data_IF_182644904086
#
_entry.id   IF_182644904086
#
_cell.length_a   1.000
_cell.length_b   1.000
_cell.length_c   1.000
_cell.angle_alpha   90.00
_cell.angle_beta   90.00
_cell.angle_gamma   90.00
#
_symmetry.space_group_name_H-M   'P 1'
#
loop_
_entity.id
_entity.type
_entity.pdbx_description
1 polymer ?
#
# COMPACT_ATOMS: atom_id res chain seq x y z
N UNK A 1 13.88 -3.31 28.31
CA UNK A 1 13.24 -4.92 27.63
C UNK A 1 12.12 -4.87 28.31
N UNK A 2 10.74 -4.87 27.57
CA UNK A 2 9.41 -4.93 28.00
C UNK A 2 8.95 -5.92 29.41
N UNK A 3 8.43 -4.73 30.53
CA UNK A 3 7.50 -6.16 31.50
C UNK A 3 6.72 -7.09 31.03
N UNK A 4 6.65 -8.03 32.05
CA UNK A 4 6.13 -9.36 31.72
C UNK A 4 4.42 -8.27 31.79
N UNK A 5 4.07 -7.57 32.45
CA UNK A 5 2.78 -6.91 32.09
C UNK A 5 2.39 -6.55 30.67
N UNK A 6 3.60 -5.90 30.04
CA UNK A 6 3.63 -5.26 29.04
C UNK A 6 3.50 -6.10 27.81
N UNK A 7 4.21 -7.49 28.00
CA UNK A 7 3.83 -8.74 26.96
C UNK A 7 2.64 -9.30 27.19
N UNK A 8 1.69 -9.48 28.51
CA UNK A 8 0.95 -9.84 28.76
C UNK A 8 -0.41 -8.70 28.07
N UNK A 9 -0.10 -7.93 27.89
CA UNK A 9 -1.35 -6.51 27.21
C UNK A 9 -0.98 -6.60 25.75
N UNK A 10 0.20 -7.23 25.17
CA UNK A 10 0.72 -6.71 24.30
C UNK A 10 -0.13 -8.10 23.20
N UNK A 11 -0.15 -9.57 24.09
CA UNK A 11 -0.84 -10.66 23.87
C UNK A 11 -2.45 -10.73 23.71
N UNK A 12 -2.74 -9.94 24.87
CA UNK A 12 -3.77 -9.71 24.38
C UNK A 12 -4.50 -8.54 23.02
N UNK A 13 -3.70 -7.56 23.00
CA UNK A 13 -4.08 -6.92 21.77
C UNK A 13 -4.02 -7.65 20.42
N UNK A 14 -2.86 -8.37 20.40
CA UNK A 14 -2.72 -9.19 19.38
C UNK A 14 -3.86 -10.23 18.89
N UNK A 15 -4.60 -10.45 19.96
CA UNK A 15 -5.68 -11.59 19.83
C UNK A 15 -6.92 -10.49 19.70
N UNK A 16 -7.14 -9.18 19.98
CA UNK A 16 -7.50 -8.38 19.52
C UNK A 16 -7.98 -8.19 17.94
N UNK A 17 -6.64 -8.09 17.69
CA UNK A 17 -6.28 -7.70 16.33
C UNK A 17 -6.72 -8.96 15.29
N UNK A 18 -6.08 -10.00 15.62
CA UNK A 18 -6.78 -11.23 15.27
C UNK A 18 -8.40 -11.34 15.00
N UNK A 19 -8.98 -10.97 15.71
CA UNK A 19 -10.86 -10.99 15.58
C UNK A 19 -10.54 -9.71 15.17
N UNK A 20 -10.07 -8.74 15.39
CA UNK A 20 -11.06 -7.75 14.02
C UNK A 20 -10.37 -7.84 12.20
N UNK A 21 -9.14 -8.39 12.31
CA UNK A 21 -8.43 -9.42 11.24
C UNK A 21 -9.57 -9.64 10.30
N UNK A 22 -9.90 -11.15 11.45
CA UNK A 22 -11.10 -12.07 10.92
C UNK A 22 -12.78 -11.16 10.39
N UNK A 23 -13.07 -9.95 11.45
CA UNK A 23 -14.12 -9.05 10.75
C UNK A 23 -13.66 -8.47 9.49
N UNK A 24 -12.29 -7.56 9.48
CA UNK A 24 -12.01 -6.60 7.85
C UNK A 24 -11.90 -7.62 6.73
N UNK A 25 -11.89 -9.41 6.89
CA UNK A 25 -12.39 -9.82 5.83
C UNK A 25 -13.53 -10.02 5.25
N UNK A 26 -14.89 -10.02 6.25
CA UNK A 26 -15.76 -9.66 6.31
C UNK A 26 -16.43 -8.36 5.67
N UNK A 27 -15.99 -7.90 5.86
CA UNK A 27 -15.88 -6.29 5.06
C UNK A 27 -15.66 -6.14 3.74
N UNK A 28 -14.60 -6.44 3.56
CA UNK A 28 -13.75 -6.27 2.30
C UNK A 28 -14.88 -7.52 0.84
N UNK A 29 -15.01 -8.52 1.33
CA UNK A 29 -15.68 -9.69 0.96
C UNK A 29 -17.26 -8.93 0.51
N UNK A 30 -17.89 -8.99 1.47
CA UNK A 30 -19.57 -7.74 1.69
C UNK A 30 -19.34 -7.02 0.96
N UNK A 31 -18.86 -6.10 1.15
CA UNK A 31 -18.57 -4.50 0.58
C UNK A 31 -18.28 -4.63 -1.21
N UNK A 32 -17.16 -5.61 -1.40
CA UNK A 32 -16.85 -5.90 -3.28
C UNK A 32 -18.41 -6.87 -3.46
N UNK A 33 -19.28 -7.60 -3.19
CA UNK A 33 -20.16 -8.72 -3.32
C UNK A 33 -21.42 -7.06 -3.57
N UNK A 34 -21.62 -6.01 -2.54
CA UNK A 34 -22.51 -5.58 -2.10
C UNK A 34 -23.44 -5.71 -0.81
N UNK A 35 -23.54 -6.99 -0.38
CA UNK A 35 -23.67 -7.44 0.45
C UNK A 35 -23.95 -6.67 1.52
N UNK A 36 -24.88 -7.39 2.67
CA UNK A 36 -25.18 -6.42 4.14
C UNK A 36 -24.35 -7.19 4.65
N UNK A 37 -23.04 -6.27 6.06
CA UNK A 37 -22.07 -6.78 6.62
C UNK A 37 -22.50 -7.47 7.98
N UNK A 38 -23.72 -7.30 8.22
CA UNK A 38 -24.26 -8.03 9.28
C UNK A 38 -25.14 -9.03 9.03
N UNK A 39 -25.96 -9.39 8.13
CA UNK A 39 -26.81 -10.76 7.65
C UNK A 39 -26.36 -11.28 6.13
N UNK A 40 -26.77 -12.16 5.88
CA UNK A 40 -26.61 -13.45 6.57
C UNK A 40 -25.34 -13.67 7.70
N UNK A 41 -24.94 -14.63 8.82
CA UNK A 41 -23.95 -15.09 9.12
C UNK A 41 -23.30 -15.80 8.63
N UNK A 42 -21.62 -15.63 8.81
CA UNK A 42 -20.76 -16.46 7.96
C UNK A 42 -20.93 -17.83 7.19
N UNK A 43 -20.69 -17.92 6.07
CA UNK A 43 -20.96 -19.19 4.91
C UNK A 43 -19.86 -19.45 4.05
N UNK A 44 -19.57 -20.91 3.95
CA UNK A 44 -18.85 -21.14 3.09
C UNK A 44 -19.25 -20.79 1.81
N UNK A 45 -18.74 -20.14 0.88
CA UNK A 45 -18.79 -19.38 -0.78
C UNK A 45 -19.55 -20.74 -1.41
N UNK A 46 -18.82 -21.91 -1.19
CA UNK A 46 -19.18 -23.04 -2.03
C UNK A 46 -20.41 -23.92 -1.93
N UNK A 47 -20.14 -24.78 -0.68
CA UNK A 47 -21.45 -25.21 0.10
C UNK A 47 -22.53 -24.94 0.57
N UNK A 48 -22.49 -23.49 0.43
CA UNK A 48 -23.75 -22.35 1.65
C UNK A 48 -23.87 -23.05 3.23
N UNK A 49 -23.20 -24.05 3.56
CA UNK A 49 -23.05 -24.12 4.95
C UNK A 49 -22.98 -22.77 5.41
N UNK A 50 -23.22 -22.80 6.96
CA UNK A 50 -23.09 -22.11 8.09
C UNK A 50 -22.35 -21.83 8.41
N UNK A 51 -21.10 -21.25 8.92
CA UNK A 51 -19.94 -21.51 9.89
C UNK A 51 -20.40 -21.92 10.82
N UNK A 52 -19.61 -22.77 11.61
CA UNK A 52 -20.14 -23.04 13.33
C UNK A 52 -18.64 -22.24 13.94
N UNK A 53 -19.27 -21.72 14.98
CA UNK A 53 -18.48 -20.59 15.73
C UNK A 53 -16.59 -20.96 15.91
N UNK A 54 -16.18 -22.39 16.30
CA UNK A 54 -15.19 -22.22 16.11
C UNK A 54 -14.17 -22.48 14.77
N UNK A 55 -15.24 -22.20 13.60
CA UNK A 55 -14.66 -21.96 12.38
C UNK A 55 -14.13 -20.93 12.19
N UNK A 56 -14.61 -19.97 12.82
CA UNK A 56 -14.67 -18.41 12.79
C UNK A 56 -13.69 -17.79 13.84
N UNK A 57 -12.70 -19.09 14.69
CA UNK A 57 -11.77 -18.81 15.40
C UNK A 57 -10.41 -17.94 14.41
N UNK A 58 -9.77 -16.88 14.60
CA UNK A 58 -8.84 -16.80 13.00
C UNK A 58 -7.60 -17.23 13.92
N UNK A 59 -6.77 -17.66 12.76
CA UNK A 59 -5.83 -18.26 12.45
C UNK A 59 -5.64 -19.53 12.67
N UNK A 60 -6.68 -20.31 14.15
CA UNK A 60 -6.65 -21.16 14.64
C UNK A 60 -7.29 -22.54 13.66
N UNK A 61 -8.85 -21.94 13.48
CA UNK A 61 -9.63 -22.75 12.48
C UNK A 61 -8.69 -22.83 10.84
N UNK A 62 -7.85 -22.07 10.74
CA UNK A 62 -7.55 -22.19 9.09
C UNK A 62 -6.44 -23.35 9.37
N UNK A 63 -5.58 -23.41 9.91
CA UNK A 63 -4.67 -24.36 10.97
C UNK A 63 -5.08 -25.98 10.77
N UNK A 64 -5.75 -25.84 11.80
CA UNK A 64 -6.29 -26.99 12.21
C UNK A 64 -7.63 -27.84 10.77
N UNK A 65 -8.24 -26.90 10.20
CA UNK A 65 -8.94 -27.26 8.81
C UNK A 65 -7.79 -27.24 7.26
N UNK A 66 -6.91 -27.22 7.70
CA UNK A 66 -5.50 -26.98 6.78
C UNK A 66 -5.88 -26.44 5.27
N UNK A 67 -6.62 -25.53 5.49
CA UNK A 67 -6.93 -24.42 4.62
C UNK A 67 -8.29 -24.64 4.25
N UNK A 68 -9.05 -25.34 4.36
CA UNK A 68 -10.07 -26.37 3.62
C UNK A 68 -11.38 -26.16 4.58
N UNK A 69 -12.63 -26.32 3.56
CA UNK A 69 -13.65 -25.98 4.48
C UNK A 69 -14.34 -27.33 5.31
N UNK A 70 -14.57 -27.42 6.03
CA UNK A 70 -14.81 -29.17 7.13
C UNK A 70 -15.88 -29.35 6.25
N UNK A 71 -16.88 -29.12 5.66
CA UNK A 71 -18.52 -29.66 5.33
C UNK A 71 -17.90 -30.36 3.68
N UNK A 72 -16.76 -29.63 2.93
CA UNK A 72 -17.37 -29.62 1.03
C UNK A 72 -15.56 -30.06 1.10
N UNK A 73 -14.64 -29.59 2.04
CA UNK A 73 -13.01 -29.75 1.84
C UNK A 73 -12.41 -29.08 0.66
N UNK A 74 -13.69 -27.87 0.22
CA UNK A 74 -13.15 -27.09 -1.00
C UNK A 74 -12.06 -26.17 -0.18
N UNK A 75 -10.91 -25.69 -0.88
CA UNK A 75 -9.73 -24.63 -0.68
C UNK A 75 -10.42 -23.39 -0.04
N UNK A 76 -9.61 -22.86 1.10
CA UNK A 76 -10.24 -21.60 1.79
C UNK A 76 -9.71 -20.43 1.10
N UNK A 77 -9.31 -19.63 0.74
CA UNK A 77 -8.61 -18.42 0.26
C UNK A 77 -7.67 -17.99 1.19
N UNK A 78 -6.08 -18.26 1.35
CA UNK A 78 -4.98 -17.65 1.95
C UNK A 78 -5.09 -16.35 2.59
N UNK A 79 -5.97 -15.73 1.82
CA UNK A 79 -6.45 -14.13 2.35
C UNK A 79 -6.69 -13.65 3.89
N UNK A 80 -7.15 -14.98 3.80
CA UNK A 80 -8.20 -14.81 5.47
C UNK A 80 -6.94 -14.78 6.30
N UNK A 81 -6.38 -15.98 6.62
CA UNK A 81 -4.99 -15.84 6.96
C UNK A 81 -4.55 -15.01 6.85
N UNK A 82 -3.62 -14.76 6.00
CA UNK A 82 -2.99 -13.27 5.70
C UNK A 82 -3.17 -12.33 6.45
N UNK A 83 -5.04 -11.65 6.22
CA UNK A 83 -5.36 -10.21 7.08
C UNK A 83 -5.32 -10.73 8.74
N UNK A 84 -5.32 -11.48 9.03
CA UNK A 84 -5.71 -11.87 10.01
C UNK A 84 -4.90 -12.00 10.83
N UNK A 85 -3.35 -12.40 10.44
CA UNK A 85 -2.51 -12.09 10.87
C UNK A 85 -1.83 -10.93 11.25
N UNK A 86 -2.02 -10.27 9.58
CA UNK A 86 -0.87 -8.86 9.49
C UNK A 86 -1.99 -7.85 10.79
N UNK A 87 -3.16 -8.10 10.69
CA UNK A 87 -4.08 -7.26 11.74
C UNK A 87 -3.46 -7.33 13.11
N UNK A 88 -3.14 -8.56 13.69
CA UNK A 88 -2.70 -8.88 14.67
C UNK A 88 -1.02 -8.22 15.13
N UNK A 89 -0.36 -8.15 14.29
CA UNK A 89 0.80 -8.09 14.01
C UNK A 89 0.86 -6.36 14.01
N UNK A 90 0.11 -6.03 13.41
CA UNK A 90 0.35 -4.46 13.15
C UNK A 90 -0.44 -4.21 14.51
N UNK A 91 -1.63 -4.38 15.18
CA UNK A 91 -2.17 -4.15 16.45
C UNK A 91 -0.85 -3.82 17.17
N UNK A 92 -0.09 -4.90 17.53
CA UNK A 92 0.16 -5.10 18.52
C UNK A 92 2.13 -4.01 18.36
N UNK A 93 2.52 -3.98 16.93
CA UNK A 93 3.41 -3.07 16.74
C UNK A 93 3.02 -2.12 16.97
N UNK A 94 1.20 -0.89 16.90
CA UNK A 94 1.31 0.05 17.21
C UNK A 94 1.00 0.24 18.84
N UNK A 95 0.40 -0.53 19.04
CA UNK A 95 0.76 -0.95 21.07
C UNK A 95 2.10 -0.88 21.59
N UNK A 96 3.31 -1.72 20.98
CA UNK A 96 4.70 -1.32 21.18
C UNK A 96 5.27 0.51 20.91
N UNK A 97 4.35 0.89 19.95
CA UNK A 97 4.85 1.93 19.47
C UNK A 97 4.03 3.53 20.40
N UNK A 98 2.81 3.13 20.57
CA UNK A 98 2.28 4.58 21.11
C UNK A 98 1.74 4.15 22.39
N UNK A 99 2.10 3.07 23.18
CA UNK A 99 1.58 2.55 24.62
C UNK A 99 -0.35 2.24 24.32
N UNK A 100 -0.59 2.53 25.70
CA UNK A 100 -2.55 2.69 25.79
C UNK A 100 -2.41 4.36 25.40
N UNK A 101 -3.03 4.76 24.68
CA UNK A 101 -3.31 6.11 24.39
C UNK A 101 -4.41 6.37 23.62
N UNK A 102 -5.13 7.43 23.72
CA UNK A 102 -5.86 7.55 22.38
C UNK A 102 -5.56 7.44 21.21
N UNK A 103 -3.98 8.22 20.90
CA UNK A 103 -3.50 8.16 19.75
C UNK A 103 -3.19 6.50 19.14
N UNK A 104 -3.27 5.35 20.12
CA UNK A 104 -3.10 4.00 19.42
C UNK A 104 -4.43 3.77 19.41
N UNK A 105 -5.19 3.99 19.77
CA UNK A 105 -7.00 3.33 19.18
C UNK A 105 -7.67 4.15 17.89
N UNK A 106 -6.79 4.98 17.87
CA UNK A 106 -6.85 6.10 16.26
C UNK A 106 -6.08 5.56 14.97
N UNK A 107 -4.92 4.83 16.09
CA UNK A 107 -4.18 4.21 14.65
C UNK A 107 -4.59 3.08 14.38
N UNK A 108 -5.07 2.35 15.44
CA UNK A 108 -5.79 0.87 15.16
C UNK A 108 -6.91 1.09 14.35
N UNK A 109 -8.08 1.95 14.34
CA UNK A 109 -9.05 2.49 13.14
C UNK A 109 -7.81 2.83 11.50
N UNK A 110 -7.04 3.92 12.02
CA UNK A 110 -6.75 4.11 10.72
C UNK A 110 -5.62 2.83 10.00
N UNK A 111 -5.32 1.73 10.62
CA UNK A 111 -4.73 0.87 9.93
C UNK A 111 -5.73 -0.08 9.54
N UNK A 112 -6.88 -0.62 10.44
CA UNK A 112 -7.94 -1.28 10.11
C UNK A 112 -8.56 -0.46 8.52
N UNK A 113 -8.39 0.78 8.12
CA UNK A 113 -9.23 1.16 6.87
C UNK A 113 -8.38 1.23 5.99
N UNK A 114 -6.92 1.07 6.27
CA UNK A 114 -5.95 0.37 5.26
C UNK A 114 -5.76 -0.89 5.12
N UNK A 115 -6.10 -1.74 5.19
CA UNK A 115 -5.78 -3.05 5.33
C UNK A 115 -7.33 -3.27 4.20
N UNK A 116 -8.26 -2.73 4.66
CA UNK A 116 -9.70 -3.14 3.96
C UNK A 116 -9.73 -2.18 2.05
N UNK A 117 -8.98 -1.20 2.62
CA UNK A 117 -8.74 -0.34 0.96
C UNK A 117 -7.53 -0.78 0.41
N UNK A 118 -6.60 -1.47 0.91
CA UNK A 118 -5.52 -2.12 0.36
C UNK A 118 -5.59 -3.82 -0.18
N UNK A 119 -6.74 -4.26 0.56
CA UNK A 119 -7.28 -5.92 -0.72
C UNK A 119 -8.15 -5.78 -0.83
N UNK A 120 -9.26 -4.49 -1.17
CA UNK A 120 -10.04 -4.30 -2.07
C UNK A 120 -9.39 -3.83 -3.61
N UNK A 121 -8.64 -3.04 -3.43
CA UNK A 121 -7.51 -2.40 -4.41
C UNK A 121 -6.82 -3.03 -4.96
N UNK A 122 -6.24 -4.49 -4.06
CA UNK A 122 -5.74 -5.96 -5.01
C UNK A 122 -6.88 -6.76 -5.70
N UNK A 123 -7.87 -6.55 -5.26
CA UNK A 123 -8.65 -7.51 -5.79
C UNK A 123 -9.55 -7.32 -6.86
N UNK A 124 -10.11 -6.03 -7.03
CA UNK A 124 -11.07 -5.41 -7.78
C UNK A 124 -10.39 -4.12 -8.30
N UNK A 125 -9.48 -3.49 -7.73
CA UNK A 125 -8.77 -2.42 -8.10
C UNK A 125 -10.04 -0.79 -8.13
N UNK A 126 -10.87 -1.27 -6.38
CA UNK A 126 -11.85 -0.47 -6.24
C UNK A 126 -11.82 0.24 -4.61
N UNK A 127 -11.60 1.26 -4.96
CA UNK A 127 -11.35 2.17 -3.28
C UNK A 127 -12.64 2.20 -2.85
N UNK A 128 -13.30 2.07 -1.97
CA UNK A 128 -14.30 2.69 -1.47
C UNK A 128 -14.21 4.00 -1.13
N UNK A 129 -15.10 5.02 -1.46
CA UNK A 129 -14.91 6.43 -0.68
C UNK A 129 -15.13 6.70 0.33
N UNK A 130 -16.11 5.79 0.85
CA UNK A 130 -16.37 6.08 2.31
C UNK A 130 -15.22 5.47 3.25
N UNK A 131 -14.57 4.91 3.12
CA UNK A 131 -13.12 4.42 3.52
C UNK A 131 -12.10 5.25 3.60
N UNK A 132 -11.99 6.17 2.36
CA UNK A 132 -11.46 7.05 2.19
C UNK A 132 -11.68 8.39 2.95
N UNK A 133 -12.54 8.87 2.61
CA UNK A 133 -13.62 9.89 4.07
C UNK A 133 -13.36 9.61 5.44
N UNK A 134 -13.43 8.45 6.05
CA UNK A 134 -13.06 8.01 7.01
C UNK A 134 -12.05 7.98 7.27
N UNK A 135 -10.56 7.99 6.36
CA UNK A 135 -8.97 7.83 6.64
C UNK A 135 -8.88 9.44 6.86
N UNK A 136 -9.25 10.15 6.23
CA UNK A 136 -9.72 11.79 6.03
C UNK A 136 -9.90 11.94 7.91
N UNK A 137 -10.74 11.67 7.64
CA UNK A 137 -11.67 12.26 9.67
C UNK A 137 -10.75 12.08 10.45
N UNK A 138 -10.55 10.38 10.74
CA UNK A 138 -9.96 9.89 11.76
C UNK A 138 -7.92 10.83 11.66
N UNK A 139 -7.63 10.66 10.29
CA UNK A 139 -6.54 11.52 10.48
C UNK A 139 -6.55 12.68 10.73
N UNK A 140 -7.71 13.92 10.84
CA UNK A 140 -7.65 14.88 11.38
C UNK A 140 -7.67 15.05 12.92
N UNK A 141 -8.85 13.67 13.08
CA UNK A 141 -8.96 13.65 15.32
C UNK A 141 -7.46 13.00 15.59
N UNK A 142 -7.13 12.47 14.76
CA UNK A 142 -5.41 12.04 15.38
C UNK A 142 -4.50 12.92 15.59
N UNK A 143 -4.81 14.09 14.40
CA UNK A 143 -3.65 15.42 14.36
C UNK A 143 -4.54 16.25 15.99
N UNK A 144 -5.61 16.49 15.80
CA UNK A 144 -6.26 17.86 16.65
C UNK A 144 -5.27 16.46 18.21
N UNK A 145 -5.57 15.53 18.40
CA UNK A 145 -5.01 14.56 19.76
C UNK A 145 -3.86 15.17 19.84
N UNK A 146 -2.82 14.99 18.88
CA UNK A 146 -1.56 15.42 19.09
C UNK A 146 -1.05 17.32 18.60
N UNK A 147 -1.97 17.76 18.90
CA UNK A 147 -1.97 19.43 18.78
C UNK A 147 -1.41 20.26 17.08
N UNK A 148 -1.45 19.59 16.18
CA UNK A 148 -1.16 19.12 14.77
C UNK A 148 -1.62 19.72 13.52
N UNK A 149 -3.49 20.05 14.10
CA UNK A 149 -3.97 20.44 13.14
C UNK A 149 -3.81 21.09 11.88
N UNK A 150 -3.09 21.95 11.64
CA UNK A 150 -2.62 23.17 11.33
C UNK A 150 -1.34 22.47 9.93
N UNK A 151 -0.85 21.29 10.16
CA UNK A 151 -0.16 21.10 9.18
C UNK A 151 -0.65 19.52 8.58
N UNK A 152 -1.71 19.05 9.37
CA UNK A 152 -2.66 18.25 9.01
C UNK A 152 -3.24 18.75 7.61
N UNK A 153 -3.78 19.55 7.72
CA UNK A 153 -4.52 20.13 6.38
C UNK A 153 -3.94 21.16 5.70
N UNK A 154 -2.64 21.11 5.54
CA UNK A 154 -1.45 20.98 4.60
C UNK A 154 -1.23 20.25 4.01
N UNK A 155 -0.79 19.41 4.57
CA UNK A 155 -0.56 17.88 4.11
C UNK A 155 -2.05 17.29 3.41
N UNK A 156 -2.86 17.14 3.78
CA UNK A 156 -4.31 16.88 3.07
C UNK A 156 -4.22 17.74 0.90
N UNK A 157 -4.06 19.06 1.67
CA UNK A 157 -4.03 19.74 0.61
C UNK A 157 -2.70 19.65 -0.58
N UNK A 158 -1.48 19.10 -0.07
CA UNK A 158 -0.11 18.91 -0.35
C UNK A 158 -0.39 17.22 -0.96
N UNK A 159 -1.12 16.29 -0.38
CA UNK A 159 -1.14 15.05 -0.69
C UNK A 159 -2.10 15.05 -1.88
N UNK A 160 -3.12 15.73 -2.28
CA UNK A 160 -4.08 15.70 -3.10
C UNK A 160 -3.35 16.30 -4.52
N UNK A 161 -2.91 17.64 -4.16
CA UNK A 161 -1.91 18.39 -5.26
C UNK A 161 -1.01 17.36 -6.01
N UNK A 162 0.01 16.79 -5.06
CA UNK A 162 0.63 16.25 -5.88
C UNK A 162 0.43 14.85 -6.77
N UNK A 163 -0.35 14.48 -6.09
CA UNK A 163 -1.00 13.41 -6.98
C UNK A 163 -2.08 13.18 -8.22
N UNK A 164 -2.99 14.67 -7.98
CA UNK A 164 -3.02 15.44 -9.14
C UNK A 164 -2.68 15.55 -10.07
N UNK A 165 -1.17 15.99 -10.00
CA UNK A 165 0.06 16.52 -10.87
C UNK A 165 0.19 15.34 -11.59
N UNK A 166 0.98 14.32 -10.95
CA UNK A 166 1.51 12.88 -11.17
C UNK A 166 -0.06 12.37 -12.44
N UNK A 167 -0.90 12.40 -11.79
CA UNK A 167 -2.26 11.92 -12.72
C UNK A 167 -2.04 12.72 -14.00
N UNK A 168 -1.84 13.97 -13.71
CA UNK A 168 -1.99 14.79 -14.99
C UNK A 168 -0.86 14.80 -15.49
N UNK A 169 0.14 14.47 -15.18
CA UNK A 169 1.73 14.50 -15.72
C UNK A 169 1.33 13.01 -16.47
N UNK A 170 1.16 11.48 -15.83
CA UNK A 170 0.45 10.75 -16.34
C UNK A 170 -0.25 10.96 -17.92
N UNK A 171 -1.33 11.30 -17.71
CA UNK A 171 -2.13 11.49 -19.18
C UNK A 171 -1.51 12.54 -20.50
N UNK A 172 -0.96 13.40 -19.77
CA UNK A 172 0.19 14.04 -20.88
C UNK A 172 1.17 12.61 -21.85
N UNK A 173 1.44 11.33 -21.46
CA UNK A 173 2.24 10.78 -21.94
C UNK A 173 1.49 9.32 -22.17
N UNK A 174 0.22 8.83 -21.63
CA UNK A 174 -0.25 7.66 -22.04
C UNK A 174 -1.83 7.74 -22.38
N UNK A 175 -2.53 9.34 -22.50
CA UNK A 175 -3.43 9.65 -23.10
C UNK A 175 -4.90 9.27 -22.25
N UNK A 176 -4.08 8.73 -20.87
CA UNK A 176 -4.55 7.83 -19.43
C UNK A 176 -4.50 8.02 -18.09
N UNK A 177 -5.52 8.42 -17.26
CA UNK A 177 -4.63 9.23 -16.00
C UNK A 177 -3.92 7.73 -15.61
N UNK A 178 -2.79 8.33 -15.01
CA UNK A 178 -1.55 7.13 -14.47
C UNK A 178 -2.36 6.74 -13.04
N UNK A 179 -2.75 7.27 -12.12
CA UNK A 179 -3.60 6.81 -10.60
C UNK A 179 -5.20 6.88 -10.45
N UNK A 180 -5.40 6.34 -9.84
CA UNK A 180 -7.01 6.55 -10.09
C UNK A 180 -7.62 7.70 -8.40
N UNK A 181 -8.78 7.95 -8.49
CA UNK A 181 -9.01 9.22 -7.93
C UNK A 181 -9.31 8.52 -6.72
N UNK A 182 -9.33 7.28 -5.90
CA UNK A 182 -9.33 6.84 -4.78
C UNK A 182 -7.84 6.82 -4.19
N UNK A 183 -6.64 7.09 -5.41
CA UNK A 183 -5.22 6.85 -4.73
C UNK A 183 -5.01 8.36 -4.15
N UNK A 184 -5.50 9.51 -5.00
CA UNK A 184 -5.85 10.71 -4.62
C UNK A 184 -6.50 10.49 -2.77
N UNK A 185 -7.52 10.21 -2.77
CA UNK A 185 -8.03 10.17 -1.10
C UNK A 185 -7.10 9.84 -0.17
N UNK A 186 -6.61 9.25 -0.46
CA UNK A 186 -5.10 8.00 0.43
C UNK A 186 -4.06 8.82 0.45
N UNK A 187 -4.01 9.46 -0.52
CA UNK A 187 -2.40 10.52 0.04
C UNK A 187 -3.02 11.82 0.67
N UNK A 188 -4.44 12.26 0.46
CA UNK A 188 -5.04 13.31 1.00
C UNK A 188 -4.75 12.39 2.67
N UNK A 189 -5.51 11.31 3.06
CA UNK A 189 -5.45 10.68 4.63
C UNK A 189 -4.54 10.41 5.00
N UNK A 190 -3.14 10.62 4.32
CA UNK A 190 -1.82 10.57 4.53
C UNK A 190 -1.47 11.60 4.80
N UNK A 191 -1.70 12.79 4.08
CA UNK A 191 -1.43 13.79 4.67
C UNK A 191 -1.96 14.50 6.40
N UNK A 192 -3.43 14.10 6.42
CA UNK A 192 -4.40 14.49 7.37
C UNK A 192 -3.08 13.55 8.71
N UNK A 193 -2.46 12.66 8.34
CA UNK A 193 -2.51 11.39 9.66
C UNK A 193 -0.66 12.25 9.55
N UNK A 194 0.15 12.44 8.94
CA UNK A 194 1.37 12.80 9.15
C UNK A 194 1.91 14.43 8.66
N UNK A 195 0.78 14.74 8.41
CA UNK A 195 1.00 16.24 8.11
C UNK A 195 2.37 16.52 6.82
N UNK A 196 2.71 17.87 6.46
CA UNK A 196 2.78 18.02 4.97
C UNK A 196 4.72 17.79 4.47
N UNK A 197 5.13 17.58 6.26
CA UNK A 197 6.44 17.40 5.78
C UNK A 197 6.66 16.01 5.73
N UNK A 198 6.22 14.81 6.57
CA UNK A 198 6.31 13.70 6.40
C UNK A 198 5.86 13.18 5.44
N UNK A 199 4.60 13.76 4.85
CA UNK A 199 3.80 12.84 3.66
C UNK A 199 5.16 13.09 2.15
N UNK A 200 5.63 13.68 2.19
CA UNK A 200 6.91 13.58 0.62
C UNK A 200 7.43 12.71 1.09
N UNK A 201 8.08 12.21 2.64
CA UNK A 201 8.90 11.05 2.42
C UNK A 201 8.22 9.75 1.98
N UNK A 202 6.85 9.60 2.89
CA UNK A 202 5.72 8.27 2.73
C UNK A 202 5.06 8.59 1.15
N UNK A 203 5.01 9.76 0.56
CA UNK A 203 4.92 9.12 -1.17
C UNK A 203 6.41 8.91 -1.40
N UNK A 204 6.97 9.50 -1.56
CA UNK A 204 8.67 8.78 -2.35
C UNK A 204 8.54 7.36 -2.06
N UNK A 205 8.45 7.23 -0.42
CA UNK A 205 8.56 5.44 -0.17
C UNK A 205 8.06 4.92 -1.27
N UNK A 206 6.32 5.76 -1.16
CA UNK A 206 5.85 4.43 -1.52
C UNK A 206 5.65 4.11 -3.23
N UNK A 207 6.39 5.21 -3.61
CA UNK A 207 6.92 5.41 -4.90
C UNK A 207 7.97 4.55 -5.31
N UNK A 208 8.91 4.23 -4.42
CA UNK A 208 10.32 2.86 -4.38
C UNK A 208 9.50 1.32 -4.46
N UNK A 209 8.55 1.33 -3.06
CA UNK A 209 7.95 0.36 -3.03
C UNK A 209 7.37 -0.11 -4.51
N UNK A 210 6.24 0.66 -4.61
CA UNK A 210 5.83 0.20 -6.24
C UNK A 210 6.74 -0.13 -7.61
N UNK A 211 7.63 1.12 -7.22
CA UNK A 211 8.65 0.17 -8.38
C UNK A 211 9.40 -1.16 -8.09
N UNK A 212 9.77 -1.41 -6.64
CA UNK A 212 10.21 -2.15 -6.45
C UNK A 212 9.68 -4.06 -6.52
N UNK A 213 8.14 -3.76 -6.46
CA UNK A 213 7.10 -4.70 -6.88
C UNK A 213 6.87 -4.77 -8.71
N UNK A 214 6.41 -3.97 -8.93
CA UNK A 214 6.11 -3.33 -10.90
C UNK A 214 7.68 -3.47 -11.31
N UNK A 215 8.37 -3.78 -11.51
CA UNK A 215 9.75 -3.92 -12.14
C UNK A 215 9.83 -4.91 -11.99
N UNK A 216 10.20 -6.29 -11.97
CA UNK A 216 10.04 -7.61 -11.95
C UNK A 216 9.02 -7.83 -12.92
N UNK A 217 7.82 -7.76 -12.47
CA UNK A 217 7.28 -8.20 -13.38
C UNK A 217 6.99 -7.58 -14.62
N UNK A 218 7.27 -6.17 -14.73
CA UNK A 218 7.30 -5.80 -15.90
C UNK A 218 7.97 -6.07 -16.99
N UNK A 219 9.82 -6.30 -16.53
CA UNK A 219 10.79 -7.03 -16.74
C UNK A 219 10.06 -8.28 -17.36
N UNK A 220 10.06 -9.44 -16.28
CA UNK A 220 9.12 -10.71 -17.07
C UNK A 220 8.45 -10.44 -18.26
N UNK A 221 7.25 -9.70 -18.23
CA UNK A 221 6.28 -9.64 -19.24
C UNK A 221 7.48 -8.74 -20.21
N UNK A 222 8.10 -8.26 -20.64
CA UNK A 222 9.43 -7.41 -21.33
C UNK A 222 9.65 -9.22 -22.05
N UNK A 223 10.29 -9.15 -21.23
CA UNK A 223 10.97 -11.05 -22.18
C UNK A 223 10.47 -11.78 -22.89
N UNK A 224 9.34 -12.02 -22.34
CA UNK A 224 8.03 -13.16 -22.54
C UNK A 224 7.45 -12.51 -24.09
N UNK A 225 7.47 -11.12 -24.38
CA UNK A 225 6.85 -10.15 -25.23
C UNK A 225 8.78 -10.07 -26.25
N UNK A 226 9.82 -10.43 -25.81
CA UNK A 226 11.05 -10.22 -26.84
C UNK A 226 11.07 -9.27 -27.06
N UNK A 227 10.72 -8.20 -26.33
CA UNK A 227 10.87 -6.72 -26.15
C UNK A 227 12.16 -6.17 -25.69
N UNK A 228 13.36 -7.09 -26.29
CA UNK A 228 14.90 -6.36 -25.95
C UNK A 228 15.41 -5.07 -25.84
N UNK A 229 14.74 -4.20 -26.82
CA UNK A 229 15.25 -3.03 -27.20
C UNK A 229 14.65 -1.68 -25.53
N UNK A 230 13.37 -2.33 -24.85
CA UNK A 230 13.25 -1.76 -24.31
C UNK A 230 14.27 -2.46 -23.26
N UNK A 231 14.31 -3.20 -22.74
CA UNK A 231 15.06 -3.68 -21.39
C UNK A 231 16.70 -3.13 -21.47
N UNK A 232 17.31 -3.54 -23.08
CA UNK A 232 18.60 -2.65 -22.93
C UNK A 232 18.46 -1.07 -22.21
N UNK A 233 17.33 -0.47 -23.02
CA UNK A 233 16.75 0.99 -22.63
C UNK A 233 17.11 0.88 -21.12
N UNK A 234 16.34 0.52 -20.62
CA UNK A 234 16.37 0.38 -18.96
C UNK A 234 17.78 0.02 -18.01
N UNK A 235 18.70 -1.06 -18.82
CA UNK A 235 19.52 -1.45 -18.10
C UNK A 235 20.72 -0.55 -19.12
N UNK A 236 20.56 0.18 -19.59
CA UNK A 236 21.54 1.55 -19.91
C UNK A 236 21.08 2.52 -19.28
N UNK A 237 19.94 3.07 -18.55
CA UNK A 237 19.51 4.08 -18.14
C UNK A 237 20.21 4.07 -16.70
N UNK A 238 20.34 2.35 -16.18
CA UNK A 238 20.70 2.26 -14.68
C UNK A 238 22.14 2.31 -14.82
N UNK A 239 22.56 1.79 -15.69
CA UNK A 239 24.23 2.07 -15.65
C UNK A 239 24.68 3.12 -15.57
N UNK A 240 24.14 4.11 -16.35
CA UNK A 240 24.33 5.55 -16.60
C UNK A 240 24.57 6.44 -15.27
N UNK A 241 22.96 6.35 -14.78
CA UNK A 241 22.64 6.73 -13.46
C UNK A 241 23.79 6.27 -12.85
N UNK A 242 24.03 4.67 -12.40
CA UNK A 242 24.71 4.72 -11.38
C UNK A 242 26.70 4.79 -11.53
N UNK A 243 27.17 4.85 -13.12
CA UNK A 243 27.88 5.88 -13.27
C UNK A 243 28.40 7.03 -13.17
N UNK A 244 27.16 7.64 -13.27
CA UNK A 244 26.62 9.41 -12.68
C UNK A 244 27.41 9.03 -11.44
N UNK A 245 26.40 9.01 -10.30
CA UNK A 245 26.90 8.83 -8.72
C UNK A 245 27.73 8.51 -8.23
N UNK A 246 29.02 7.55 -8.93
CA UNK A 246 29.90 7.37 -8.33
C UNK A 246 30.84 8.64 -9.05
N UNK A 247 30.79 8.92 -10.19
CA UNK A 247 31.85 9.96 -10.53
C UNK A 247 31.48 11.19 -9.65
N UNK A 248 30.29 11.60 -9.37
CA UNK A 248 30.03 12.88 -8.89
C UNK A 248 30.59 12.60 -6.90
N UNK A 249 30.37 10.93 -6.67
CA UNK A 249 31.19 10.94 -5.25
C UNK A 249 32.68 11.71 -4.86
N UNK A 250 33.12 11.82 -5.72
CA UNK A 250 34.43 12.67 -6.37
C UNK A 250 34.59 13.86 -5.59
N UNK A 251 35.10 14.35 -5.41
CA UNK A 251 35.04 15.75 -4.88
C UNK A 251 36.35 16.58 -5.47
N UNK A 252 36.94 16.22 -6.63
CA UNK A 252 37.78 16.66 -7.71
C UNK A 252 37.46 16.73 -8.94
N UNK A 253 36.25 16.53 -9.07
CA UNK A 253 35.42 16.69 -10.72
C UNK A 253 35.12 18.44 -11.28
N UNK A 254 35.64 18.13 -12.24
CA UNK A 254 35.39 19.48 -12.87
C UNK A 254 33.68 19.51 -13.49
N UNK A 255 33.24 20.72 -13.17
CA UNK A 255 31.87 21.08 -13.30
C UNK A 255 31.29 20.68 -14.53
N UNK A 256 31.96 20.74 -16.06
CA UNK A 256 31.95 20.41 -17.07
C UNK A 256 31.50 18.73 -17.19
N UNK A 257 32.22 17.76 -16.27
CA UNK A 257 31.94 16.69 -16.43
C UNK A 257 30.46 16.22 -15.76
N UNK A 258 30.14 17.11 -14.76
CA UNK A 258 29.09 16.97 -14.15
C UNK A 258 27.96 17.66 -14.67
N UNK A 259 27.92 18.41 -15.76
CA UNK A 259 26.79 18.91 -16.94
C UNK A 259 26.54 17.96 -17.50
N UNK A 260 27.73 17.29 -18.66
CA UNK A 260 27.56 16.30 -19.91
C UNK A 260 26.86 14.89 -18.86
N UNK A 261 27.24 14.71 -18.05
CA UNK A 261 26.77 13.54 -16.95
C UNK A 261 25.61 13.66 -16.40
N UNK A 262 25.00 15.14 -16.71
CA UNK A 262 23.58 15.36 -15.80
C UNK A 262 22.65 15.20 -17.08
N UNK A 263 23.33 15.87 -18.26
CA UNK A 263 22.66 15.87 -19.73
C UNK A 263 22.56 14.21 -20.58
N UNK A 264 23.72 13.59 -20.12
CA UNK A 264 23.46 12.03 -20.54
C UNK A 264 22.13 11.40 -19.74
N UNK A 265 21.98 11.15 -18.39
CA UNK A 265 21.23 10.61 -17.62
C UNK A 265 19.71 11.47 -17.76
N UNK A 266 19.47 12.80 -18.36
CA UNK A 266 18.07 13.41 -18.61
C UNK A 266 18.23 12.61 -19.78
N UNK A 267 19.08 12.64 -21.23
CA UNK A 267 18.55 11.78 -22.18
C UNK A 267 18.44 10.45 -22.74
N UNK A 268 19.44 9.86 -21.48
CA UNK A 268 18.98 8.38 -21.79
C UNK A 268 17.56 8.26 -21.07
N UNK A 269 16.98 8.51 -19.62
CA UNK A 269 16.30 8.68 -18.87
C UNK A 269 14.57 9.09 -19.91
N UNK A 270 14.85 9.95 -20.63
CA UNK A 270 14.05 10.61 -22.01
C UNK A 270 13.50 9.40 -22.49
N UNK A 271 14.58 8.76 -22.97
CA UNK A 271 14.82 7.17 -24.20
C UNK A 271 14.09 6.46 -23.74
N UNK A 272 14.67 6.23 -22.65
CA UNK A 272 13.69 5.17 -21.60
C UNK A 272 12.49 5.35 -21.08
N UNK A 273 11.67 6.67 -21.09
CA UNK A 273 10.31 6.59 -20.96
C UNK A 273 9.80 6.39 -22.10
N UNK A 274 10.36 6.97 -23.39
CA UNK A 274 9.48 6.53 -24.63
C UNK A 274 9.61 5.18 -25.21
N UNK A 275 10.37 4.37 -24.63
CA UNK A 275 10.28 3.21 -25.00
C UNK A 275 9.42 2.37 -24.38
N UNK A 276 8.56 2.85 -22.82
CA UNK A 276 8.33 2.36 -22.16
C UNK A 276 7.13 2.81 -22.07
N UNK A 277 6.92 4.16 -22.66
CA UNK A 277 5.18 4.46 -22.50
C UNK A 277 4.76 3.79 -24.29
N UNK A 278 5.83 3.46 -25.57
CA UNK A 278 5.42 3.05 -26.76
C UNK A 278 5.10 1.85 -26.37
N UNK A 279 5.81 0.73 -25.39
CA UNK A 279 5.13 -0.58 -25.09
C UNK A 279 3.95 -0.55 -24.21
N UNK A 280 3.63 0.20 -23.40
CA UNK A 280 2.19 0.29 -22.73
C UNK A 280 1.10 0.83 -23.57
N UNK A 281 1.38 1.53 -24.90
CA UNK A 281 0.55 1.67 -25.57
C UNK A 281 0.00 0.48 -26.72
N UNK A 282 1.01 -0.23 -26.99
CA UNK A 282 0.65 -1.52 -28.01
C UNK A 282 0.21 -2.72 -27.04
N UNK A 283 0.66 -2.97 -25.55
CA UNK A 283 0.14 -3.84 -24.94
C UNK A 283 -1.39 -3.61 -24.30
N UNK A 284 -2.48 -4.06 -25.33
CA UNK A 284 -3.89 -4.09 -24.40
C UNK A 284 -4.25 -4.41 -22.89
N UNK A 285 -3.01 -5.26 -22.23
CA UNK A 285 -2.68 -5.93 -20.55
C UNK A 285 -2.18 -5.28 -20.21
N UNK A 286 -1.94 -3.65 -19.97
CA UNK A 286 -0.91 -2.57 -19.02
C UNK A 286 -0.61 -3.58 -17.87
N UNK A 287 0.26 -3.96 -17.20
CA UNK A 287 0.18 -4.26 -15.59
C UNK A 287 -0.37 -2.87 -14.66
N UNK A 288 -1.29 -3.03 -14.75
CA UNK A 288 -2.33 -1.45 -13.68
C UNK A 288 -2.50 -2.34 -12.55
N UNK A 289 -0.60 -2.15 -11.36
CA UNK A 289 -0.74 -2.55 -10.78
C UNK A 289 -2.06 -1.19 -9.12
N UNK A 290 -2.33 -1.88 -8.67
CA UNK A 290 -3.12 -1.16 -7.33
C UNK A 290 -1.72 -0.31 -7.04
N UNK A 291 -2.03 1.10 -6.47
CA UNK A 291 -0.94 2.05 -5.97
C UNK A 291 -1.53 2.11 -4.26
N UNK A 292 -2.44 1.67 -4.06
CA UNK A 292 -2.77 2.36 -2.63
C UNK A 292 -2.20 0.70 -1.46
N UNK A 293 -1.57 -0.41 -1.91
CA UNK A 293 -0.91 -1.25 -1.17
C UNK A 293 0.83 -0.60 -0.94
N UNK A 294 1.40 0.09 -1.74
CA UNK A 294 2.26 0.92 -1.79
C UNK A 294 2.59 2.01 -0.83
N UNK A 295 1.27 2.83 -0.89
CA UNK A 295 1.19 3.75 0.23
C UNK A 295 0.83 2.95 1.38
N UNK A 296 0.58 1.65 1.70
CA UNK A 296 0.22 1.47 3.26
C UNK A 296 1.44 0.45 4.03
N UNK A 297 1.89 0.08 2.59
CA UNK A 297 3.26 -0.65 3.35
C UNK A 297 4.51 0.63 3.57
N UNK A 298 4.29 1.55 2.60
CA UNK A 298 4.97 3.05 2.57
C UNK A 298 4.67 3.66 4.61
N UNK A 299 3.58 4.06 4.45
CA UNK A 299 3.00 4.23 6.25
C UNK A 299 3.53 3.97 7.10
N UNK A 300 3.02 2.18 6.97
CA UNK A 300 4.02 1.78 7.60
C UNK A 300 5.06 1.64 8.17
N UNK A 301 5.95 1.31 7.45
CA UNK A 301 7.44 1.83 7.44
C UNK A 301 7.91 2.29 7.69
N UNK A 302 7.41 3.95 7.28
CA UNK A 302 7.77 5.32 8.28
C UNK A 302 7.42 5.37 9.54
N UNK A 303 5.95 4.61 9.75
CA UNK A 303 5.57 4.33 11.44
C UNK A 303 6.24 4.01 12.15
N UNK A 304 6.87 2.83 11.69
CA UNK A 304 7.86 1.67 12.46
C UNK A 304 9.08 2.10 12.78
N UNK A 305 9.56 3.13 11.69
CA UNK A 305 10.93 3.39 11.96
C UNK A 305 11.46 4.80 12.46
N UNK A 306 10.14 5.27 12.44
CA UNK A 306 10.53 6.77 13.35
C UNK A 306 9.59 6.72 14.68
#
# INVERSE_FOLDING_TARGET
MPDILTLYIAFWIFIIGLCIGSFLNVVILRGLSKESIVFPPSKCPKCQHALIWWHNIPLLSYILLRGKCYFCHEKISPQYFIVELLTGILFTGIFFKFGISISMLLMLIIFSLFIVMTVTDLKEKVIFDIHSILLVIFGLVLSLVNHNLQNSIIGILEGVLIMELFASIGYLFVKSRAFGVGDTFIAGGLGAIFGWYPLLFVLLLSLIVQAVITLPLYLKKLYKAKEFKTIISLALFLIITACYKLFTMNKDISMLIIYVGTILVVVSGLYCVRQVTRNIKSATDAIILPFGPAMFIAASIFIFLN
#
